data_IF_379464242821
#
_entry.id   IF_379464242821
#
_cell.length_a   1.000
_cell.length_b   1.000
_cell.length_c   1.000
_cell.angle_alpha   90.00
_cell.angle_beta   90.00
_cell.angle_gamma   90.00
#
_symmetry.space_group_name_H-M   'P 1'
#
loop_
_entity.id
_entity.type
_entity.pdbx_description
1 polymer ?
#
# COMPACT_ATOMS: atom_id res chain seq x y z
N UNK A 1 22.72 -7.23 -13.85
CA UNK A 1 21.84 -6.43 -13.18
C UNK A 1 21.50 -7.03 -11.65
N UNK A 2 21.55 -6.58 -10.69
CA UNK A 2 21.01 -7.26 -9.29
C UNK A 2 19.78 -6.70 -9.77
N UNK A 3 18.63 -7.58 -9.65
CA UNK A 3 16.97 -7.67 -10.02
C UNK A 3 16.83 -7.90 -8.60
N UNK A 4 15.94 -7.30 -8.10
CA UNK A 4 15.09 -7.28 -6.38
C UNK A 4 13.99 -7.71 -7.12
N UNK A 5 13.05 -8.29 -5.89
CA UNK A 5 11.77 -8.62 -5.98
C UNK A 5 11.73 -8.41 -4.51
N UNK A 6 10.53 -7.88 -4.11
CA UNK A 6 9.59 -7.28 -2.94
C UNK A 6 8.42 -6.74 -2.63
N UNK A 7 7.84 -6.08 -1.48
CA UNK A 7 7.37 -5.38 -1.27
C UNK A 7 7.05 -4.00 -1.85
N UNK A 8 8.24 -3.17 -2.08
CA UNK A 8 9.17 -2.55 -2.83
C UNK A 8 8.94 -2.59 -4.38
N UNK A 9 8.25 -3.78 -5.12
CA UNK A 9 9.05 -4.20 -6.92
C UNK A 9 9.61 -4.58 -7.08
N UNK A 10 10.06 -4.41 -8.73
CA UNK A 10 10.92 -4.98 -9.19
C UNK A 10 12.43 -4.48 -9.81
N UNK A 11 12.09 -3.05 -9.38
CA UNK A 11 13.21 -2.77 -10.41
C UNK A 11 13.63 -2.38 -11.37
N UNK A 12 12.82 -2.43 -12.37
CA UNK A 12 13.10 -2.29 -13.77
C UNK A 12 12.50 -1.55 -15.13
N UNK A 13 11.70 -0.88 -14.04
CA UNK A 13 10.88 0.62 -14.79
C UNK A 13 9.74 0.13 -15.27
N UNK A 14 9.32 -0.91 -15.11
CA UNK A 14 7.82 -1.35 -15.62
C UNK A 14 7.15 -1.03 -14.33
N UNK A 15 5.78 -0.62 -14.42
CA UNK A 15 4.68 0.10 -13.63
C UNK A 15 3.91 -1.26 -13.39
N UNK A 16 3.89 -2.08 -14.45
CA UNK A 16 2.68 -2.70 -14.42
C UNK A 16 2.97 -4.30 -13.63
N UNK A 17 4.68 -4.16 -13.19
CA UNK A 17 4.82 -5.57 -12.53
C UNK A 17 5.02 -5.23 -11.27
N UNK A 18 5.36 -4.51 -10.47
CA UNK A 18 5.67 -4.22 -9.30
C UNK A 18 4.96 -5.08 -8.09
N UNK A 19 3.87 -5.97 -8.25
CA UNK A 19 2.89 -6.90 -7.80
C UNK A 19 3.38 -7.87 -8.05
N UNK A 20 4.46 -8.23 -9.02
CA UNK A 20 5.12 -9.80 -9.19
C UNK A 20 5.58 -10.27 -7.73
N UNK A 21 5.06 -11.43 -7.25
CA UNK A 21 5.41 -12.59 -6.30
C UNK A 21 6.76 -13.35 -6.15
N UNK A 22 6.96 -13.55 -4.90
CA UNK A 22 8.36 -14.35 -5.28
C UNK A 22 8.09 -15.38 -5.67
N UNK A 23 6.94 -16.26 -6.38
CA UNK A 23 6.69 -17.07 -7.43
C UNK A 23 7.06 -16.63 -8.67
N UNK A 24 7.21 -15.49 -8.82
CA UNK A 24 6.70 -15.12 -10.36
C UNK A 24 5.69 -14.48 -10.99
N UNK A 25 4.52 -14.91 -10.62
CA UNK A 25 2.99 -14.42 -11.30
C UNK A 25 2.65 -13.11 -10.92
N UNK A 26 2.22 -12.09 -11.38
CA UNK A 26 1.72 -10.80 -11.25
C UNK A 26 0.18 -11.11 -10.62
N UNK A 27 -0.17 -10.15 -9.30
CA UNK A 27 -1.05 -10.35 -8.38
C UNK A 27 -1.87 -8.68 -8.86
N UNK A 28 -2.98 -8.58 -9.05
CA UNK A 28 -4.05 -7.67 -9.27
C UNK A 28 -4.14 -7.10 -8.08
N UNK A 29 -4.31 -7.57 -6.88
CA UNK A 29 -4.86 -6.76 -5.47
C UNK A 29 -3.57 -6.32 -4.62
N UNK A 30 -3.81 -5.52 -4.22
CA UNK A 30 -2.87 -5.16 -2.85
C UNK A 30 -2.83 -6.12 -1.53
N UNK A 31 -4.01 -6.34 -1.60
CA UNK A 31 -3.79 -7.07 0.17
C UNK A 31 -3.23 -8.87 -0.47
N UNK A 32 -3.38 -9.43 -1.89
CA UNK A 32 -2.97 -10.64 -2.74
C UNK A 32 -1.86 -10.75 -3.12
N UNK A 33 -0.84 -9.79 -3.33
CA UNK A 33 0.45 -9.19 -3.37
C UNK A 33 1.10 -9.35 -2.29
N UNK A 34 0.64 -8.54 -1.21
CA UNK A 34 1.29 -7.89 0.49
C UNK A 34 1.01 -9.36 0.97
N UNK A 35 0.07 -10.53 0.99
CA UNK A 35 0.08 -11.87 1.40
C UNK A 35 1.18 -13.19 0.54
N UNK A 36 1.34 -12.60 -0.37
CA UNK A 36 2.27 -13.42 -1.03
C UNK A 36 3.59 -12.94 -0.32
N UNK A 37 3.97 -12.25 -0.10
CA UNK A 37 5.20 -11.67 1.01
C UNK A 37 5.22 -12.00 2.43
N UNK A 38 4.27 -12.69 2.97
CA UNK A 38 4.30 -12.94 4.51
C UNK A 38 5.15 -13.61 4.47
N UNK A 39 6.06 -12.99 5.64
CA UNK A 39 7.14 -13.89 6.10
C UNK A 39 6.52 -14.82 7.10
N UNK A 40 7.69 -15.83 7.47
CA UNK A 40 6.90 -17.14 7.81
C UNK A 40 6.57 -17.29 9.36
N UNK A 41 5.90 -17.91 9.75
CA UNK A 41 5.20 -18.01 10.86
C UNK A 41 3.84 -17.33 11.25
N UNK A 42 3.26 -17.21 12.47
CA UNK A 42 1.76 -17.23 12.73
C UNK A 42 0.87 -16.63 12.17
N UNK A 43 1.55 -15.22 11.14
CA UNK A 43 0.87 -14.11 10.69
C UNK A 43 -0.08 -14.10 10.38
N UNK A 44 -1.27 -13.70 10.56
CA UNK A 44 -2.58 -13.80 9.60
C UNK A 44 -2.51 -13.09 8.66
N UNK A 45 -3.48 -13.99 7.33
CA UNK A 45 -3.35 -13.13 5.96
C UNK A 45 -4.15 -11.86 6.46
N UNK A 46 -4.19 -10.79 5.39
CA UNK A 46 -4.51 -9.66 5.28
C UNK A 46 -5.56 -9.85 5.09
N UNK A 47 -6.96 -9.47 5.44
CA UNK A 47 -8.12 -9.35 4.94
C UNK A 47 -8.42 -8.42 4.01
N UNK A 48 -9.12 -8.49 3.36
CA UNK A 48 -9.73 -7.53 2.10
C UNK A 48 -10.29 -6.04 2.78
N UNK A 49 -9.16 -5.15 2.16
CA UNK A 49 -9.28 -3.83 3.42
C UNK A 49 -10.67 -3.57 3.27
N UNK A 50 -11.11 -3.07 4.79
CA UNK A 50 -12.49 -2.61 4.79
C UNK A 50 -12.15 -1.76 5.98
N UNK A 51 -12.11 -0.76 6.34
CA UNK A 51 -12.73 0.54 6.96
C UNK A 51 -12.08 2.42 6.45
N UNK A 52 -12.69 2.89 5.65
CA UNK A 52 -12.35 4.17 5.72
C UNK A 52 -12.02 4.71 7.11
N UNK A 53 -10.91 5.06 7.41
CA UNK A 53 -10.48 5.42 8.48
C UNK A 53 -11.14 6.77 9.14
N UNK A 54 -11.80 7.48 7.77
CA UNK A 54 -12.86 8.93 8.28
C UNK A 54 -13.89 8.86 8.41
N UNK A 55 -14.67 7.60 8.03
CA UNK A 55 -16.01 6.99 8.68
C UNK A 55 -15.85 6.45 10.29
N UNK A 56 -14.76 5.53 10.23
CA UNK A 56 -14.94 5.03 11.48
C UNK A 56 -14.22 5.78 12.29
N UNK A 57 -13.93 6.72 12.37
CA UNK A 57 -13.48 7.90 13.12
C UNK A 57 -13.84 9.13 12.90
N UNK A 58 -15.01 9.21 12.76
CA UNK A 58 -15.79 10.61 12.20
C UNK A 58 -15.07 11.88 13.11
N UNK A 59 -15.37 11.99 14.73
CA UNK A 59 -14.91 13.00 15.24
C UNK A 59 -13.46 13.22 15.14
N UNK A 60 -12.78 12.47 14.14
CA UNK A 60 -11.20 12.93 13.96
C UNK A 60 -11.20 13.90 12.66
N UNK A 61 -12.01 13.62 11.72
CA UNK A 61 -11.86 14.28 10.60
C UNK A 61 -11.64 15.80 10.35
N UNK A 62 -12.45 16.57 11.07
CA UNK A 62 -12.28 18.04 10.84
C UNK A 62 -10.96 18.14 11.00
N UNK A 63 -10.57 17.57 11.79
CA UNK A 63 -8.92 17.53 12.39
C UNK A 63 -7.73 17.09 11.36
N UNK A 64 -8.00 16.25 10.99
CA UNK A 64 -6.60 15.42 10.38
C UNK A 64 -7.25 16.13 8.77
N UNK A 65 -8.40 16.73 8.18
CA UNK A 65 -8.78 17.53 7.00
C UNK A 65 -8.01 18.78 6.87
N UNK A 66 -8.33 19.90 8.30
CA UNK A 66 -7.57 21.08 8.70
C UNK A 66 -6.07 20.89 8.82
N UNK A 67 -5.48 19.62 9.32
CA UNK A 67 -4.23 19.63 9.46
C UNK A 67 -3.65 19.69 7.73
N UNK A 68 -3.99 18.41 6.93
CA UNK A 68 -3.39 18.01 5.92
C UNK A 68 -3.63 18.92 4.82
N UNK A 69 -4.90 20.26 4.80
CA UNK A 69 -4.75 21.13 4.04
C UNK A 69 -4.10 22.16 3.55
N UNK A 70 -2.95 22.23 4.43
CA UNK A 70 -1.65 22.73 4.34
C UNK A 70 -0.59 22.57 3.10
N UNK A 71 -1.03 21.01 2.49
CA UNK A 71 -0.11 20.60 1.75
C UNK A 71 -0.91 20.96 0.20
N UNK A 72 -2.34 21.73 0.10
CA UNK A 72 -2.57 22.36 -0.74
C UNK A 72 -3.14 23.43 -0.57
N UNK A 73 -1.66 24.17 0.49
CA UNK A 73 -2.25 25.64 0.53
C UNK A 73 -1.10 26.62 -0.55
N UNK A 74 -0.86 27.60 -0.08
CA UNK A 74 0.22 28.78 -0.98
C UNK A 74 1.88 28.31 -0.51
N UNK A 75 1.90 27.77 0.95
CA UNK A 75 3.42 27.16 1.10
C UNK A 75 3.72 25.72 0.32
N UNK A 76 2.94 25.26 -0.17
CA UNK A 76 2.73 24.52 -1.32
C UNK A 76 2.72 24.39 -2.89
N UNK A 77 2.62 25.57 -3.34
CA UNK A 77 2.13 26.15 -4.59
C UNK A 77 3.22 26.73 -5.21
#
# INVERSE_FOLDING_TARGET
ARQVRGLCGTYNWDQQDEFTTPAGDVETGVAAFANAYRAAGNCPALAPLPLQPCDAFAGRRELAEAACAVLRGPAFQ
#
